data_IF_100280614870
#
_entry.id   IF_100280614870
#
_cell.length_a   1.000
_cell.length_b   1.000
_cell.length_c   1.000
_cell.angle_alpha   90.00
_cell.angle_beta   90.00
_cell.angle_gamma   90.00
#
_symmetry.space_group_name_H-M   'P 1'
#
loop_
_entity.id
_entity.type
_entity.pdbx_description
1 polymer ?
#
# COMPACT_ATOMS: atom_id res chain seq x y z
N UNK A 1 8.16 -2.96 -13.07
CA UNK A 1 7.85 -3.89 -12.30
C UNK A 1 6.28 -3.96 -12.62
N UNK A 2 5.73 -4.92 -12.90
CA UNK A 2 3.86 -5.15 -13.53
C UNK A 2 3.26 -5.70 -12.77
N UNK A 3 2.27 -5.12 -12.24
CA UNK A 3 1.25 -5.89 -11.09
C UNK A 3 0.40 -6.48 -11.54
N UNK A 4 0.00 -7.90 -11.34
CA UNK A 4 -1.42 -8.51 -11.82
C UNK A 4 -2.30 -8.62 -10.71
N UNK A 5 -3.54 -8.37 -10.71
CA UNK A 5 -4.51 -8.16 -9.98
C UNK A 5 -5.24 -9.91 -9.52
N UNK A 6 -5.40 -9.74 -8.36
CA UNK A 6 -6.66 -10.93 -8.21
C UNK A 6 -6.64 -10.95 -6.28
N UNK A 7 -7.80 -10.91 -6.04
CA UNK A 7 -7.87 -11.49 -4.61
C UNK A 7 -8.42 -12.37 -3.78
N UNK A 8 -8.03 -13.40 -4.82
CA UNK A 8 -8.13 -15.09 -4.09
C UNK A 8 -9.97 -15.01 -3.94
N UNK A 9 -10.67 -14.04 -3.90
CA UNK A 9 -12.20 -14.79 -3.77
C UNK A 9 -12.97 -14.56 -5.10
N UNK A 10 -12.86 -13.11 -5.70
CA UNK A 10 -13.89 -12.85 -6.75
C UNK A 10 -13.32 -13.15 -7.82
N UNK A 11 -11.73 -12.79 -8.17
CA UNK A 11 -10.52 -13.36 -8.78
C UNK A 11 -9.60 -14.07 -8.49
N UNK A 12 -9.68 -14.98 -8.36
CA UNK A 12 -8.62 -16.40 -8.46
C UNK A 12 -6.76 -16.23 -9.40
N UNK A 13 -7.60 -16.09 -10.20
CA UNK A 13 -6.12 -15.95 -11.35
C UNK A 13 -5.87 -14.53 -11.50
N UNK A 14 -4.96 -13.92 -11.54
CA UNK A 14 -4.21 -12.58 -11.62
C UNK A 14 -4.92 -12.47 -13.01
N UNK A 15 -5.50 -10.83 -12.84
CA UNK A 15 -5.67 -10.74 -14.64
C UNK A 15 -4.99 -9.28 -14.81
N UNK A 16 -4.70 -8.72 -16.16
CA UNK A 16 -3.80 -7.87 -16.45
C UNK A 16 -4.58 -6.85 -16.76
N UNK A 17 -5.02 -5.60 -16.45
CA UNK A 17 -5.59 -4.75 -16.39
C UNK A 17 -5.35 -3.53 -16.69
N UNK A 18 -5.28 -2.44 -16.93
CA UNK A 18 -4.63 -0.74 -17.03
C UNK A 18 -4.16 -0.61 -15.21
N UNK A 19 -3.33 0.83 -15.39
CA UNK A 19 -3.45 0.96 -14.04
C UNK A 19 -4.71 1.30 -13.11
N UNK A 20 -5.51 2.49 -14.69
CA UNK A 20 -6.56 2.95 -12.92
C UNK A 20 -7.66 1.91 -12.89
N UNK A 21 -7.45 1.09 -13.60
CA UNK A 21 -8.65 -0.03 -13.17
C UNK A 21 -7.78 -0.98 -12.44
N UNK A 22 -6.43 -1.21 -11.87
CA UNK A 22 -5.88 -2.06 -10.96
C UNK A 22 -6.13 -1.09 -9.82
N UNK A 23 -6.08 0.05 -9.74
CA UNK A 23 -5.97 1.03 -8.93
C UNK A 23 -7.27 1.07 -8.11
N UNK A 24 -9.01 0.32 -8.93
CA UNK A 24 -10.01 1.20 -8.63
C UNK A 24 -10.43 -0.49 -7.83
N UNK A 25 -9.50 -1.89 -8.35
CA UNK A 25 -9.88 -2.98 -7.90
C UNK A 25 -8.95 -3.07 -6.47
N UNK A 26 -7.77 -2.40 -6.45
CA UNK A 26 -7.11 -2.24 -5.15
C UNK A 26 -8.05 -1.54 -4.09
N UNK A 27 -8.60 -0.16 -4.33
CA UNK A 27 -9.02 0.77 -3.27
C UNK A 27 -10.10 0.52 -2.71
N UNK A 28 -11.22 -0.49 -3.57
CA UNK A 28 -12.42 -0.99 -3.24
C UNK A 28 -11.67 -2.73 -2.53
N UNK A 29 -11.18 -3.29 -2.53
CA UNK A 29 -10.87 -4.41 -2.02
C UNK A 29 -10.39 -4.02 -0.47
N UNK A 30 -9.50 -2.99 -0.53
CA UNK A 30 -9.17 -2.59 0.39
C UNK A 30 -10.16 -1.80 1.93
N UNK A 31 -10.88 -1.29 0.92
CA UNK A 31 -12.11 -0.22 1.79
C UNK A 31 -13.43 -1.62 2.14
N UNK A 32 -13.78 -3.02 1.32
CA UNK A 32 -14.50 -3.52 1.76
C UNK A 32 -13.07 -4.66 3.04
N UNK A 33 -12.07 -4.63 3.42
CA UNK A 33 -11.63 -5.17 4.40
C UNK A 33 -11.73 -4.92 5.12
N UNK A 34 -11.85 -2.80 5.46
CA UNK A 34 -11.87 -2.45 6.30
C UNK A 34 -13.29 -1.82 7.33
N UNK A 35 -14.55 -2.13 6.26
CA UNK A 35 -15.56 -2.48 6.19
C UNK A 35 -16.35 -3.54 6.70
N UNK A 36 -15.61 -4.75 6.64
CA UNK A 36 -15.63 -6.29 7.36
C UNK A 36 -15.56 -5.77 9.30
N UNK A 37 -16.82 -5.70 9.78
CA UNK A 37 -16.64 -5.78 11.21
C UNK A 37 -16.03 -6.86 11.92
N UNK A 38 -15.84 -8.11 11.24
CA UNK A 38 -15.44 -9.54 11.69
C UNK A 38 -13.26 -9.50 11.32
N UNK A 39 -13.09 -8.74 10.74
CA UNK A 39 -11.39 -7.81 10.65
C UNK A 39 -11.06 -7.03 11.10
N UNK A 40 -11.39 -5.67 11.35
CA UNK A 40 -11.44 -4.64 11.48
C UNK A 40 -12.75 -4.11 12.79
N UNK A 41 -12.99 -4.73 13.84
CA UNK A 41 -14.04 -4.60 15.08
C UNK A 41 -14.28 -3.25 14.91
N UNK A 42 -15.63 -2.52 15.07
CA UNK A 42 -15.95 -0.83 15.34
C UNK A 42 -15.95 -1.36 16.65
N UNK A 43 -17.00 -2.14 17.41
CA UNK A 43 -17.19 -1.97 18.76
C UNK A 43 -16.33 -2.51 19.29
N UNK A 44 -16.37 -1.91 20.59
CA UNK A 44 -15.18 -1.54 21.82
C UNK A 44 -15.61 -2.86 22.57
N UNK A 45 -14.15 -3.43 22.95
CA UNK A 45 -14.30 -4.91 23.62
C UNK A 45 -14.14 -6.35 22.57
N UNK A 46 -14.70 -6.17 20.94
CA UNK A 46 -14.69 -6.97 20.02
C UNK A 46 -13.10 -7.29 19.95
N UNK A 47 -12.15 -8.22 19.90
CA UNK A 47 -11.01 -8.54 19.88
C UNK A 47 -10.54 -8.78 18.46
N UNK A 48 -9.98 -8.59 17.62
CA UNK A 48 -9.56 -8.65 16.29
C UNK A 48 -9.35 -9.89 15.92
N UNK A 49 -9.23 -10.77 14.54
CA UNK A 49 -9.52 -11.95 14.36
C UNK A 49 -7.51 -12.51 14.61
N UNK A 50 -7.80 -13.92 14.50
CA UNK A 50 -6.16 -14.31 14.67
C UNK A 50 -5.60 -14.18 13.89
N UNK A 51 -5.61 -13.63 12.07
CA UNK A 51 -5.49 -13.69 11.03
C UNK A 51 -5.31 -12.33 10.57
N UNK A 52 -5.73 -11.09 11.62
CA UNK A 52 -5.60 -9.60 11.80
C UNK A 52 -4.32 -9.20 11.18
N UNK A 53 -3.34 -9.94 11.59
CA UNK A 53 -1.67 -9.63 10.69
C UNK A 53 -1.45 -9.96 9.59
N UNK A 54 -1.72 -10.68 9.01
CA UNK A 54 -1.63 -11.72 7.82
C UNK A 54 -3.16 -10.56 6.75
N UNK A 55 -3.53 -10.21 7.22
CA UNK A 55 -4.64 -8.47 6.39
C UNK A 55 -4.33 -7.80 6.54
N UNK A 56 -3.36 -7.06 7.41
CA UNK A 56 -2.64 -6.00 7.47
C UNK A 56 -1.75 -6.21 6.90
N UNK A 57 -0.87 -7.10 6.84
CA UNK A 57 0.29 -7.07 5.86
C UNK A 57 -0.01 -6.92 4.40
N UNK A 58 -1.07 -7.46 3.80
CA UNK A 58 -1.84 -7.81 2.92
C UNK A 58 -1.98 -6.33 2.34
N UNK A 59 -3.17 -5.66 3.27
CA UNK A 59 -3.24 -4.21 2.82
C UNK A 59 -2.23 -3.47 2.73
N UNK A 60 -1.33 -3.45 3.48
CA UNK A 60 -0.10 -1.96 3.68
C UNK A 60 0.65 -2.65 2.49
N UNK A 61 1.31 -3.82 2.34
CA UNK A 61 1.68 -4.21 0.88
C UNK A 61 0.81 -4.03 -0.78
N UNK A 62 -0.18 -3.65 -0.26
CA UNK A 62 -1.03 -3.50 -1.97
C UNK A 62 -1.04 -1.95 -1.74
N UNK A 63 -1.22 -1.55 -0.70
CA UNK A 63 -1.09 0.49 -0.74
C UNK A 63 0.58 0.92 -1.41
N UNK A 64 1.20 -0.31 -0.80
CA UNK A 64 2.53 0.76 -1.55
C UNK A 64 2.79 0.08 -2.69
N UNK A 65 2.00 -0.46 -3.63
CA UNK A 65 2.07 -0.10 -5.34
C UNK A 65 1.30 0.85 -5.80
N UNK A 66 0.39 1.29 -4.91
CA UNK A 66 -0.02 2.64 -5.57
C UNK A 66 1.01 3.45 -5.44
N UNK A 67 1.91 3.90 -4.31
CA UNK A 67 3.09 4.65 -4.38
C UNK A 67 3.99 4.50 -5.41
N UNK A 68 4.28 3.26 -5.31
CA UNK A 68 4.93 2.40 -5.93
C UNK A 68 4.93 3.15 -7.81
N UNK A 69 3.35 3.18 -7.97
CA UNK A 69 3.01 3.30 -9.44
C UNK A 69 3.26 5.31 -9.82
N UNK A 70 2.80 6.17 -8.33
CA UNK A 70 2.48 7.13 -8.45
C UNK A 70 3.62 7.95 -9.21
N UNK A 71 5.27 7.45 -7.94
CA UNK A 71 6.40 7.54 -8.29
C UNK A 71 6.79 7.43 -9.22
N UNK A 72 6.78 6.15 -10.61
CA UNK A 72 6.98 6.10 -11.24
C UNK A 72 6.68 6.52 -12.51
N UNK A 73 5.57 6.78 -13.12
CA UNK A 73 4.61 6.77 -13.67
C UNK A 73 3.66 8.39 -13.85
N UNK A 74 3.54 8.84 -12.77
CA UNK A 74 3.34 9.89 -12.41
C UNK A 74 4.04 11.42 -12.08
N UNK A 75 5.12 10.97 -11.76
CA UNK A 75 5.76 12.16 -10.79
C UNK A 75 5.80 13.75 -10.70
N UNK A 76 5.90 14.00 -12.79
CA UNK A 76 5.83 14.71 -13.49
C UNK A 76 4.71 15.61 -12.66
N UNK A 77 3.18 14.56 -12.93
CA UNK A 77 2.08 15.34 -12.52
C UNK A 77 1.66 15.45 -11.30
N UNK A 78 2.67 15.59 -10.23
CA UNK A 78 2.62 15.65 -8.99
C UNK A 78 3.19 16.37 -8.16
N UNK A 79 4.48 17.02 -9.14
CA UNK A 79 5.45 18.15 -9.71
C UNK A 79 4.37 19.71 -9.96
N UNK A 80 3.77 19.09 -11.06
CA UNK A 80 3.32 20.04 -12.05
C UNK A 80 1.65 20.76 -10.64
N UNK A 81 1.16 19.67 -10.05
CA UNK A 81 0.20 19.89 -8.96
C UNK A 81 0.83 20.73 -7.84
N UNK A 82 2.62 20.56 -7.80
CA UNK A 82 2.99 21.28 -6.65
C UNK A 82 2.76 20.22 -4.64
N UNK A 83 2.43 19.07 -5.29
CA UNK A 83 1.79 17.93 -4.70
C UNK A 83 3.48 17.07 -3.33
N UNK A 84 4.22 17.26 -4.37
CA UNK A 84 5.85 16.49 -3.90
C UNK A 84 5.88 16.36 -2.63
N UNK A 85 5.97 17.46 -1.78
CA UNK A 85 6.36 17.61 -0.47
C UNK A 85 4.86 16.17 0.56
N UNK A 86 3.62 16.98 0.02
CA UNK A 86 2.73 16.22 0.47
C UNK A 86 3.28 14.69 0.28
N UNK A 87 3.13 14.27 -1.00
CA UNK A 87 3.54 12.52 -1.02
C UNK A 87 4.86 12.21 -0.71
N UNK A 88 5.73 12.78 -0.52
CA UNK A 88 6.94 12.42 0.02
C UNK A 88 6.95 12.35 1.97
N UNK A 89 5.91 13.30 2.68
CA UNK A 89 5.54 13.14 3.94
C UNK A 89 5.39 12.01 4.44
N UNK A 90 3.82 11.30 3.03
CA UNK A 90 2.91 10.62 3.50
C UNK A 90 3.88 9.26 3.13
N UNK A 91 5.08 9.17 2.47
CA UNK A 91 5.08 7.96 1.76
C UNK A 91 6.46 7.64 2.98
N UNK A 92 7.17 8.75 3.40
CA UNK A 92 8.15 8.37 4.53
C UNK A 92 7.62 8.11 6.40
N UNK A 93 6.33 8.49 5.77
CA UNK A 93 5.64 7.86 7.27
C UNK A 93 5.10 6.26 7.05
N UNK A 94 4.82 6.32 5.88
CA UNK A 94 3.99 4.73 6.01
C UNK A 94 5.22 4.10 5.82
N UNK A 95 6.56 4.37 5.48
CA UNK A 95 7.65 3.44 5.35
C UNK A 95 8.56 3.09 6.81
N UNK A 96 8.66 4.06 7.05
CA UNK A 96 8.74 4.24 8.97
C UNK A 96 8.13 3.17 9.59
N UNK A 97 6.48 3.63 9.42
CA UNK A 97 5.43 2.60 9.89
C UNK A 97 5.87 1.45 9.89
N UNK A 98 6.26 0.90 8.47
CA UNK A 98 5.80 -0.56 7.72
C UNK A 98 7.32 -1.81 8.31
N UNK A 99 8.66 -0.42 8.44
CA UNK A 99 9.70 -1.10 9.16
C UNK A 99 9.32 -0.99 10.52
N UNK A 100 9.13 -0.30 11.71
CA UNK A 100 9.08 -0.26 12.63
C UNK A 100 8.61 -1.88 13.16
N UNK A 101 7.58 -2.43 12.52
CA UNK A 101 5.98 -3.28 12.70
C UNK A 101 6.76 -4.54 11.38
N UNK A 102 8.16 -4.40 10.60
CA UNK A 102 8.21 -5.38 10.34
C UNK A 102 6.95 -6.05 8.99
N UNK A 103 6.18 -5.34 8.48
CA UNK A 103 4.62 -5.23 7.54
C UNK A 103 5.06 -5.71 6.44
N UNK A 104 5.78 -4.94 5.91
CA UNK A 104 6.21 -5.62 4.75
C UNK A 104 7.62 -6.47 4.65
N UNK A 105 7.83 -6.98 3.91
CA UNK A 105 9.33 -7.91 3.26
C UNK A 105 9.77 -6.93 2.73
N UNK A 106 11.52 -6.42 2.96
CA UNK A 106 12.32 -5.71 1.78
C UNK A 106 12.05 -6.10 0.38
N UNK A 107 12.24 -7.31 0.06
CA UNK A 107 12.27 -7.94 -1.63
C UNK A 107 10.78 -7.21 -1.99
N UNK A 108 9.41 -6.69 -1.52
CA UNK A 108 8.39 -6.04 -2.17
C UNK A 108 8.84 -4.62 -1.98
N UNK A 109 9.50 -4.04 -1.13
CA UNK A 109 10.19 -2.69 -0.86
C UNK A 109 10.87 -2.59 -2.05
N UNK A 110 11.48 -3.30 -2.67
CA UNK A 110 12.76 -2.95 -4.14
C UNK A 110 12.50 -1.47 -4.66
N UNK A 111 11.15 -1.75 -5.53
CA UNK A 111 11.02 -0.83 -6.53
C UNK A 111 11.26 0.78 -6.06
N UNK A 112 11.08 0.69 -4.67
CA UNK A 112 11.43 2.49 -4.23
C UNK A 112 12.42 2.57 -3.37
N UNK A 113 13.21 1.57 -3.47
CA UNK A 113 14.62 1.28 -2.62
C UNK A 113 15.78 2.29 -2.41
N UNK A 114 15.83 3.20 -3.28
CA UNK A 114 16.95 4.21 -3.46
C UNK A 114 16.27 5.64 -3.13
N UNK A 115 14.65 5.35 -3.34
CA UNK A 115 13.95 6.25 -2.99
C UNK A 115 13.55 6.50 -0.97
N UNK A 116 13.55 5.23 -0.71
CA UNK A 116 13.58 4.73 0.77
C UNK A 116 14.80 5.22 1.45
N UNK A 117 16.19 5.03 0.48
CA UNK A 117 17.23 5.44 1.34
C UNK A 117 17.46 6.86 1.21
N UNK A 118 17.23 7.44 0.64
CA UNK A 118 17.35 9.21 0.04
C UNK A 118 16.49 9.48 1.25
N UNK A 119 15.09 9.21 1.69
CA UNK A 119 14.14 9.90 2.49
C UNK A 119 14.57 9.70 3.97
N UNK A 120 15.34 8.06 4.17
CA UNK A 120 15.40 7.52 5.74
C UNK A 120 17.04 8.57 6.24
N UNK A 121 17.63 9.44 4.86
CA UNK A 121 18.76 9.78 5.11
C UNK A 121 18.69 11.10 5.54
N UNK A 122 17.47 12.17 5.90
CA UNK A 122 17.45 13.42 5.78
C UNK A 122 16.94 13.59 7.68
N UNK A 123 16.85 12.36 8.45
CA UNK A 123 16.96 12.25 9.80
C UNK A 123 17.85 11.78 10.92
N UNK A 124 18.79 11.09 10.13
CA UNK A 124 20.03 10.70 10.60
C UNK A 124 21.29 11.37 10.70
#
# INVERSE_FOLDING_TARGET
YEYHWADGTNIKKPIKCSAPKYIDYLMTWVQDQLDDETLFPSKIGVPFPKNFMSVAKTILKRLFRVYAHIYHQHFDSVMQLQEEAHLNTSFKHFIFFVQEFNLIDRRELAPLQDLIEKLGSKDR
#
